data_IF_161417522119
#
_entry.id   IF_161417522119
#
_cell.length_a   1.000
_cell.length_b   1.000
_cell.length_c   1.000
_cell.angle_alpha   90.00
_cell.angle_beta   90.00
_cell.angle_gamma   90.00
#
_symmetry.space_group_name_H-M   'P 1'
#
loop_
_entity.id
_entity.type
_entity.pdbx_description
1 polymer ?
#
# COMPACT_ATOMS: atom_id res chain seq x y z
N UNK A 1 6.52 -36.90 30.40
CA UNK A 1 5.79 -35.67 29.78
C UNK A 1 4.83 -36.62 29.39
N UNK A 2 3.34 -35.86 29.96
CA UNK A 2 1.89 -36.03 29.90
C UNK A 2 1.41 -36.16 28.56
N UNK A 3 0.52 -36.50 27.54
CA UNK A 3 0.28 -36.32 26.60
C UNK A 3 -0.63 -35.00 26.49
N UNK A 4 -1.02 -34.55 27.37
CA UNK A 4 -1.41 -33.08 27.67
C UNK A 4 -0.80 -31.88 27.56
N UNK A 5 0.51 -32.39 28.42
CA UNK A 5 1.45 -31.53 28.21
C UNK A 5 2.12 -31.22 27.16
N UNK A 6 2.66 -32.19 26.25
CA UNK A 6 2.92 -32.47 24.77
C UNK A 6 1.85 -31.52 24.26
N UNK A 7 0.90 -32.04 23.86
CA UNK A 7 -0.14 -31.09 23.43
C UNK A 7 0.04 -29.29 23.76
N UNK A 8 -0.09 -29.03 24.69
CA UNK A 8 0.00 -27.71 25.49
C UNK A 8 1.30 -26.71 24.77
N UNK A 9 2.58 -27.75 24.80
CA UNK A 9 3.70 -27.42 24.40
C UNK A 9 3.51 -27.23 22.61
N UNK A 10 3.14 -28.07 22.12
CA UNK A 10 2.51 -28.03 20.91
C UNK A 10 2.04 -26.58 20.36
N UNK A 11 0.92 -26.04 21.47
CA UNK A 11 0.23 -25.20 20.59
C UNK A 11 0.94 -24.04 21.19
N UNK A 12 1.77 -23.55 22.17
CA UNK A 12 2.57 -22.75 22.38
C UNK A 12 3.45 -22.27 21.45
N UNK A 13 4.12 -23.28 21.02
CA UNK A 13 5.62 -23.18 20.07
C UNK A 13 4.53 -23.18 18.66
N UNK A 14 3.37 -23.61 17.95
CA UNK A 14 2.56 -22.79 17.08
C UNK A 14 2.11 -21.24 16.84
N UNK A 15 1.54 -21.04 18.07
CA UNK A 15 1.21 -19.55 18.46
C UNK A 15 2.86 -18.79 18.96
N UNK A 16 4.14 -19.06 18.96
CA UNK A 16 5.23 -18.43 18.97
C UNK A 16 5.61 -18.18 17.67
N UNK A 17 5.24 -19.62 16.93
CA UNK A 17 6.03 -19.67 15.57
C UNK A 17 5.07 -18.66 14.25
N UNK A 18 3.93 -18.47 14.64
CA UNK A 18 3.00 -17.73 13.91
C UNK A 18 2.98 -16.51 14.12
N UNK A 19 3.02 -15.71 15.64
CA UNK A 19 3.53 -14.48 16.09
C UNK A 19 4.80 -13.93 15.47
N UNK A 20 6.55 -15.01 14.90
CA UNK A 20 7.41 -14.66 14.53
C UNK A 20 7.29 -14.47 13.42
N UNK A 21 6.44 -15.58 12.35
CA UNK A 21 6.37 -15.03 11.44
C UNK A 21 5.69 -13.95 10.49
N UNK A 22 4.54 -13.17 11.44
CA UNK A 22 3.51 -12.28 10.95
C UNK A 22 4.65 -11.10 11.48
N UNK A 23 5.68 -10.94 12.28
CA UNK A 23 6.54 -9.91 12.46
C UNK A 23 7.40 -9.64 11.15
N UNK A 24 7.81 -11.11 11.21
CA UNK A 24 8.42 -11.13 9.89
C UNK A 24 8.28 -10.18 8.73
N UNK A 25 6.42 -10.83 8.57
CA UNK A 25 6.10 -10.18 7.19
C UNK A 25 5.72 -8.47 7.29
N UNK A 26 5.77 -8.36 8.59
CA UNK A 26 5.02 -6.98 9.13
C UNK A 26 6.66 -5.95 8.70
N UNK A 27 7.58 -6.46 8.93
CA UNK A 27 8.65 -5.81 8.62
C UNK A 27 8.88 -5.67 7.25
N UNK A 28 9.02 -6.63 6.19
CA UNK A 28 9.18 -6.87 5.10
C UNK A 28 8.64 -5.97 4.57
N UNK A 29 7.00 -5.64 4.68
CA UNK A 29 6.11 -4.67 4.62
C UNK A 29 6.40 -3.05 4.74
N UNK A 30 7.13 -2.75 5.94
CA UNK A 30 7.83 -1.57 6.19
C UNK A 30 8.54 -1.23 4.69
N UNK A 31 9.62 -1.76 4.59
CA UNK A 31 10.56 -1.31 3.17
C UNK A 31 9.51 -1.53 2.39
N UNK A 32 9.20 -2.57 1.58
CA UNK A 32 8.20 -2.44 0.40
C UNK A 32 7.63 -1.04 0.32
N UNK A 33 6.86 -0.68 1.54
CA UNK A 33 6.50 0.33 1.72
C UNK A 33 6.73 1.88 1.71
N UNK A 34 8.02 1.97 2.19
CA UNK A 34 9.11 3.06 2.33
C UNK A 34 9.92 3.60 0.83
N UNK A 35 9.95 2.12 -0.01
CA UNK A 35 9.82 2.27 -0.88
C UNK A 35 9.10 2.83 -2.17
N UNK A 36 7.95 1.85 -1.70
CA UNK A 36 6.06 2.27 -2.68
C UNK A 36 6.03 3.64 -2.64
N UNK A 37 5.87 4.49 -1.47
CA UNK A 37 6.13 5.65 -0.85
C UNK A 37 6.85 6.85 -2.19
N UNK A 38 7.98 6.52 -2.03
CA UNK A 38 8.79 7.32 -3.01
C UNK A 38 8.41 6.82 -4.39
N UNK A 39 8.36 5.47 -4.97
CA UNK A 39 7.83 5.52 -6.19
C UNK A 39 6.29 5.46 -6.84
N UNK A 40 5.55 5.37 -5.68
CA UNK A 40 3.92 5.73 -6.25
C UNK A 40 3.78 7.55 -6.33
N UNK A 41 4.43 8.24 -4.95
CA UNK A 41 4.51 9.28 -4.50
C UNK A 41 5.16 9.97 -6.33
N UNK A 42 5.81 9.39 -6.78
CA UNK A 42 6.91 10.29 -8.04
C UNK A 42 6.00 9.66 -9.41
N UNK A 43 5.26 8.63 -9.26
CA UNK A 43 3.89 8.42 -10.29
C UNK A 43 3.15 9.37 -9.76
N UNK A 44 2.46 9.34 -8.81
CA UNK A 44 1.46 11.06 -9.11
C UNK A 44 1.84 12.01 -9.16
N UNK A 45 2.84 12.30 -8.95
CA UNK A 45 3.70 13.33 -9.24
C UNK A 45 4.07 13.25 -10.95
N UNK A 46 4.32 12.83 -11.06
CA UNK A 46 4.39 12.80 -12.90
C UNK A 46 3.47 12.79 -13.41
N UNK A 47 1.94 11.91 -12.93
CA UNK A 47 0.78 11.71 -13.64
C UNK A 47 0.07 13.43 -13.72
N UNK A 48 0.70 14.43 -12.40
CA UNK A 48 0.37 15.82 -12.72
C UNK A 48 1.34 16.93 -13.36
N UNK A 49 2.42 16.40 -13.67
CA UNK A 49 3.02 16.93 -14.77
C UNK A 49 2.64 16.92 -16.11
N UNK A 50 2.18 15.45 -16.30
CA UNK A 50 1.73 15.01 -17.83
C UNK A 50 0.36 15.82 -18.28
N UNK A 51 -0.60 16.01 -17.12
CA UNK A 51 -1.63 16.67 -17.00
C UNK A 51 -1.55 18.31 -17.21
N UNK A 52 -0.63 18.35 -16.23
CA UNK A 52 -0.14 20.11 -16.77
C UNK A 52 0.02 20.69 -17.88
N UNK A 53 0.34 20.12 -19.07
CA UNK A 53 1.28 20.22 -20.35
C UNK A 53 0.39 20.38 -21.08
N UNK A 54 0.23 21.77 -21.93
CA UNK A 54 -0.81 21.84 -23.13
C UNK A 54 -0.90 20.38 -24.00
N UNK A 55 -2.31 20.07 -23.84
CA UNK A 55 -2.86 18.72 -24.56
C UNK A 55 -2.16 17.41 -23.76
N UNK A 56 -2.13 17.51 -22.41
CA UNK A 56 -1.40 16.77 -21.96
C UNK A 56 -2.48 15.65 -21.15
N UNK A 57 -3.72 15.89 -21.10
CA UNK A 57 -5.17 15.57 -21.15
C UNK A 57 -5.91 14.33 -22.18
N UNK A 58 -5.34 14.67 -23.39
CA UNK A 58 -5.57 14.00 -24.76
C UNK A 58 -4.25 12.64 -25.20
N UNK A 59 -3.25 12.60 -24.28
CA UNK A 59 -2.54 11.73 -24.73
C UNK A 59 -2.24 10.28 -23.90
N UNK A 60 -2.92 9.19 -23.99
CA UNK A 60 -2.66 8.30 -23.10
C UNK A 60 -1.62 7.71 -22.60
N UNK A 61 -0.85 7.70 -23.87
CA UNK A 61 0.22 7.13 -23.69
C UNK A 61 1.72 7.13 -22.84
N UNK A 62 2.17 8.40 -22.49
CA UNK A 62 3.17 9.37 -21.72
C UNK A 62 2.12 8.44 -20.19
N UNK A 63 1.07 8.55 -19.73
CA UNK A 63 0.65 7.90 -18.29
C UNK A 63 1.06 6.23 -18.58
N UNK A 64 0.23 5.59 -19.54
CA UNK A 64 0.75 4.18 -19.56
C UNK A 64 2.13 3.95 -19.44
N UNK A 65 2.88 4.70 -20.34
CA UNK A 65 4.44 4.70 -19.96
C UNK A 65 5.12 4.32 -18.68
N UNK A 66 5.19 5.91 -17.46
CA UNK A 66 5.11 5.94 -16.53
C UNK A 66 4.79 5.04 -15.53
N UNK A 67 3.44 4.13 -16.08
CA UNK A 67 2.85 3.45 -14.72
C UNK A 67 3.77 2.06 -14.89
N UNK A 68 3.44 2.03 -16.21
CA UNK A 68 4.14 0.64 -16.77
C UNK A 68 5.79 0.85 -15.69
N UNK A 69 6.11 1.92 -15.98
CA UNK A 69 7.37 1.51 -15.21
C UNK A 69 7.85 1.15 -13.52
N UNK A 70 6.45 1.95 -13.10
CA UNK A 70 6.16 2.39 -11.57
C UNK A 70 5.93 0.93 -11.40
N UNK A 71 5.03 0.28 -11.80
CA UNK A 71 4.61 -1.04 -11.66
C UNK A 71 5.59 -2.40 -11.90
N UNK A 72 6.23 -2.26 -12.79
CA UNK A 72 7.60 -3.20 -13.18
C UNK A 72 8.68 -3.13 -11.66
N UNK A 73 8.99 -1.66 -11.44
CA UNK A 73 10.21 -1.57 -10.49
C UNK A 73 9.29 -2.11 -8.98
N UNK A 74 7.91 -1.64 -9.04
CA UNK A 74 7.64 -1.91 -7.12
C UNK A 74 7.41 -3.67 -7.53
N UNK A 75 6.69 -4.25 -8.53
CA UNK A 75 6.45 -5.57 -8.61
C UNK A 75 7.95 -6.17 -8.54
N UNK A 76 8.83 -5.93 -9.13
CA UNK A 76 10.27 -6.44 -8.64
C UNK A 76 10.87 -6.34 -7.34
N UNK A 77 10.43 -5.30 -6.84
CA UNK A 77 10.67 -4.63 -5.29
C UNK A 77 10.34 -5.64 -4.33
N UNK A 78 9.41 -6.18 -4.89
CA UNK A 78 8.20 -6.92 -3.59
C UNK A 78 8.76 -8.37 -3.90
N UNK A 79 9.03 -8.48 -5.41
CA UNK A 79 9.27 -10.10 -5.59
C UNK A 79 10.80 -10.44 -4.99
N UNK A 80 11.29 -9.58 -4.99
CA UNK A 80 13.14 -9.26 -4.06
C UNK A 80 13.15 -9.50 -3.12
N UNK A 81 12.20 -8.56 -1.93
CA UNK A 81 11.84 -8.54 -1.24
C UNK A 81 11.16 -10.04 -0.05
N UNK A 82 10.41 -10.81 -0.91
CA UNK A 82 9.39 -11.69 -1.06
C UNK A 82 9.74 -13.05 -0.54
N UNK A 83 10.84 -12.84 -2.20
CA UNK A 83 11.53 -14.71 -2.41
C UNK A 83 12.24 -15.03 -1.99
N UNK A 84 12.83 -14.29 -1.14
CA UNK A 84 13.66 -15.22 0.24
C UNK A 84 12.75 -15.36 1.14
N UNK A 85 11.61 -15.06 1.40
CA UNK A 85 10.89 -15.51 2.33
C UNK A 85 9.49 -16.46 2.52
N UNK A 86 9.35 -16.48 1.33
CA UNK A 86 7.74 -17.62 0.80
C UNK A 86 8.79 -18.89 1.21
N UNK A 87 9.94 -19.48 0.80
CA UNK A 87 10.55 -20.40 1.74
C UNK A 87 9.69 -21.48 2.70
N UNK A 88 9.17 -20.36 3.55
CA UNK A 88 8.79 -20.64 4.37
C UNK A 88 7.08 -20.42 4.64
N UNK A 89 6.33 -20.35 3.86
CA UNK A 89 5.07 -20.05 4.15
C UNK A 89 4.64 -18.94 4.12
N UNK A 90 3.71 -18.37 3.11
CA UNK A 90 2.91 -17.00 3.72
C UNK A 90 2.23 -16.76 5.04
N UNK A 91 2.62 -15.59 5.61
CA UNK A 91 1.90 -15.43 6.72
C UNK A 91 0.50 -14.68 6.93
N UNK A 92 -0.42 -14.94 7.98
CA UNK A 92 -1.66 -14.17 7.52
C UNK A 92 -2.14 -12.98 7.17
N UNK A 93 -1.29 -11.97 8.12
CA UNK A 93 -0.50 -10.51 7.80
C UNK A 93 -0.17 -10.41 5.89
N UNK A 94 0.50 -11.36 6.03
CA UNK A 94 1.13 -11.31 4.48
C UNK A 94 0.58 -11.32 3.21
N UNK A 95 -0.57 -12.39 3.65
CA UNK A 95 -1.52 -12.45 2.69
C UNK A 95 -2.62 -11.49 2.71
N UNK A 96 -2.89 -11.01 3.72
CA UNK A 96 -4.18 -10.16 3.44
C UNK A 96 -3.81 -8.63 3.35
N UNK A 97 -2.31 -8.03 3.18
CA UNK A 97 -1.99 -7.04 2.78
C UNK A 97 -1.56 -7.59 1.50
N UNK A 98 -1.26 -8.26 0.83
CA UNK A 98 -1.32 -8.42 -0.93
C UNK A 98 -2.35 -8.33 -1.21
N UNK A 99 -3.31 -9.21 -0.61
CA UNK A 99 -4.63 -9.05 -1.47
C UNK A 99 -5.23 -7.43 -1.32
N UNK A 100 -4.87 -6.61 0.14
CA UNK A 100 -5.19 -5.09 -0.28
C UNK A 100 -5.16 -4.63 -0.95
N UNK A 101 -3.92 -4.92 -1.23
CA UNK A 101 -2.89 -4.43 -2.50
C UNK A 101 -3.08 -4.61 -3.69
N UNK A 102 -3.75 -5.65 -4.04
CA UNK A 102 -3.78 -6.27 -5.44
C UNK A 102 -5.31 -5.22 -5.85
N UNK A 103 -5.97 -5.96 -4.80
CA UNK A 103 -8.02 -5.65 -4.67
C UNK A 103 -7.62 -4.07 -4.77
N UNK A 104 -6.89 -3.15 -4.20
CA UNK A 104 -6.65 -1.80 -4.37
C UNK A 104 -6.43 -1.28 -6.42
N UNK A 105 -5.25 -1.80 -6.60
CA UNK A 105 -4.99 -1.28 -7.59
C UNK A 105 -5.88 -2.08 -8.66
N UNK A 106 -6.56 -3.08 -8.73
CA UNK A 106 -7.12 -3.42 -9.38
C UNK A 106 -8.54 -2.79 -9.67
N UNK A 107 -8.77 -1.91 -8.33
CA UNK A 107 -9.78 -1.28 -8.89
C UNK A 107 -9.33 -0.14 -9.19
N UNK A 108 -8.79 0.55 -9.23
CA UNK A 108 -7.89 1.61 -9.45
C UNK A 108 -7.92 1.39 -11.47
N UNK A 109 -7.58 0.66 -12.27
CA UNK A 109 -7.15 -0.14 -12.95
C UNK A 109 -9.15 -0.21 -14.11
N UNK A 110 -9.75 -0.97 -12.82
CA UNK A 110 -10.99 -0.73 -13.42
C UNK A 110 -11.75 0.78 -13.77
N UNK A 111 -11.23 1.49 -12.62
CA UNK A 111 -11.87 2.86 -12.93
C UNK A 111 -11.27 3.83 -14.01
N UNK A 112 -9.95 3.56 -14.19
CA UNK A 112 -9.95 3.85 -15.78
C UNK A 112 -10.14 3.20 -16.80
N UNK A 113 -10.31 2.39 -17.11
CA UNK A 113 -11.40 1.08 -18.11
C UNK A 113 -12.56 2.31 -18.08
N UNK A 114 -13.34 2.02 -17.27
CA UNK A 114 -14.86 2.70 -16.84
C UNK A 114 -14.63 4.13 -17.24
N UNK A 115 -13.89 5.37 -16.93
CA UNK A 115 -14.18 6.37 -17.34
C UNK A 115 -13.53 6.54 -18.50
N UNK A 116 -13.13 5.29 -19.32
CA UNK A 116 -12.29 5.61 -20.91
C UNK A 116 -13.65 5.14 -21.45
N UNK A 117 -14.58 4.28 -20.81
CA UNK A 117 -15.76 3.67 -21.39
C UNK A 117 -16.94 4.67 -21.41
N UNK A 118 -17.27 5.51 -20.65
CA UNK A 118 -17.78 6.89 -19.66
C UNK A 118 -17.69 8.07 -21.22
N UNK A 119 -16.61 7.86 -22.14
CA UNK A 119 -15.97 9.24 -22.47
C UNK A 119 -15.49 10.39 -21.15
N UNK A 120 -15.57 10.18 -20.39
CA UNK A 120 -15.10 11.18 -19.39
C UNK A 120 -13.77 11.74 -19.56
N UNK A 121 -13.51 12.52 -19.36
CA UNK A 121 -12.34 13.57 -19.55
C UNK A 121 -11.17 12.99 -18.86
N UNK A 122 -10.52 11.97 -18.91
CA UNK A 122 -9.86 10.85 -18.34
C UNK A 122 -9.32 10.91 -16.89
N UNK A 123 -9.58 11.79 -16.24
CA UNK A 123 -8.70 12.25 -14.86
C UNK A 123 -9.78 13.15 -13.94
N UNK A 124 -10.69 13.33 -14.24
CA UNK A 124 -11.37 14.29 -13.67
C UNK A 124 -11.87 13.82 -12.02
N UNK A 125 -12.08 12.46 -12.09
CA UNK A 125 -12.81 12.03 -10.61
C UNK A 125 -12.14 11.18 -10.02
N UNK A 126 -10.65 10.51 -10.99
CA UNK A 126 -9.53 9.48 -10.46
C UNK A 126 -9.01 9.60 -9.04
N UNK A 127 -8.22 10.64 -8.82
CA UNK A 127 -7.93 10.92 -7.61
C UNK A 127 -8.80 11.18 -6.32
N UNK A 128 -10.10 11.57 -6.06
CA UNK A 128 -10.94 11.45 -4.86
C UNK A 128 -11.51 9.69 -5.19
N UNK A 129 -12.01 9.11 -6.27
CA UNK A 129 -12.11 7.84 -6.21
C UNK A 129 -10.93 6.85 -5.68
N UNK A 130 -9.66 7.48 -5.93
CA UNK A 130 -8.20 6.92 -5.36
C UNK A 130 -8.35 6.81 -3.76
N UNK A 131 -8.82 8.13 -3.12
CA UNK A 131 -8.69 8.48 -1.96
C UNK A 131 -9.95 7.60 -1.24
N UNK A 132 -11.21 7.28 -1.61
CA UNK A 132 -12.51 6.30 -1.16
C UNK A 132 -11.98 5.03 -0.98
N UNK A 133 -10.76 4.31 -2.18
CA UNK A 133 -10.92 3.06 -2.20
C UNK A 133 -9.15 3.27 -1.42
N UNK A 134 -8.77 4.26 -0.87
CA UNK A 134 -7.38 4.47 0.18
C UNK A 134 -8.23 4.40 1.73
N UNK A 135 -9.31 5.09 1.79
CA UNK A 135 -10.18 4.84 3.17
C UNK A 135 -10.38 3.43 3.44
N UNK A 136 -11.06 3.03 2.41
CA UNK A 136 -11.36 1.28 2.43
C UNK A 136 -10.15 0.89 2.60
N UNK A 137 -9.09 0.44 2.30
CA UNK A 137 -7.80 0.09 2.35
C UNK A 137 -7.41 0.34 3.94
N UNK A 138 -7.24 1.43 4.35
CA UNK A 138 -6.83 1.86 5.42
C UNK A 138 -7.60 1.20 6.45
N UNK A 139 -8.74 1.03 6.30
CA UNK A 139 -9.88 0.70 7.47
C UNK A 139 -9.34 -0.68 7.70
N UNK A 140 -9.46 -1.75 6.57
CA UNK A 140 -8.94 -3.04 6.36
C UNK A 140 -7.79 -3.08 7.50
N UNK A 141 -6.81 -2.57 6.94
CA UNK A 141 -5.51 -2.22 7.71
C UNK A 141 -5.85 -2.23 9.22
N UNK A 142 -6.60 -1.27 9.62
CA UNK A 142 -7.58 -1.24 11.44
C UNK A 142 -7.44 -2.31 11.71
N UNK A 143 -8.68 -3.46 10.81
CA UNK A 143 -9.25 -4.50 11.50
C UNK A 143 -7.92 -5.91 11.49
N UNK A 144 -6.92 -5.58 10.89
CA UNK A 144 -5.51 -6.37 10.81
C UNK A 144 -4.75 -5.58 11.56
N UNK A 145 -4.45 -4.68 11.66
CA UNK A 145 -2.90 -4.30 12.44
C UNK A 145 -3.03 -3.28 13.57
N UNK A 146 -4.57 -3.19 13.48
CA UNK A 146 -4.59 -2.44 14.96
C UNK A 146 -5.32 -1.23 14.68
N UNK A 147 -6.06 -0.28 15.75
CA UNK A 147 -6.87 0.40 15.86
C UNK A 147 -6.01 1.95 15.22
N UNK A 148 -4.83 2.04 15.39
CA UNK A 148 -4.05 3.05 14.83
C UNK A 148 -4.18 3.37 13.16
N UNK A 149 -4.65 2.38 12.33
CA UNK A 149 -4.92 2.54 10.82
C UNK A 149 -6.41 2.95 10.29
N UNK A 150 -7.40 3.34 11.51
CA UNK A 150 -8.54 4.22 11.06
C UNK A 150 -8.31 5.73 11.08
N UNK A 151 -7.19 6.36 11.58
CA UNK A 151 -6.67 7.59 11.58
C UNK A 151 -6.41 8.27 10.12
N UNK A 152 -5.94 7.73 9.46
CA UNK A 152 -5.02 7.25 7.99
C UNK A 152 -6.41 7.22 7.32
N UNK A 153 -7.35 6.16 7.44
CA UNK A 153 -8.50 5.77 6.87
C UNK A 153 -9.48 7.39 7.11
N UNK A 154 -9.72 7.72 7.92
CA UNK A 154 -10.45 9.05 7.95
C UNK A 154 -10.04 10.20 7.05
N UNK A 155 -8.67 10.70 7.59
CA UNK A 155 -7.93 11.08 6.32
C UNK A 155 -8.38 11.06 5.00
N UNK A 156 -7.84 9.69 3.91
CA UNK A 156 -8.24 9.71 3.11
C UNK A 156 -9.60 9.89 3.11
N UNK A 157 -10.53 9.69 2.98
CA UNK A 157 -11.94 10.00 3.34
C UNK A 157 -12.66 11.29 3.21
N UNK A 158 -11.31 12.31 3.89
CA UNK A 158 -11.78 13.79 3.82
C UNK A 158 -11.20 14.06 3.25
N UNK A 159 -10.21 13.99 2.63
CA UNK A 159 -9.10 14.10 1.34
C UNK A 159 -10.17 13.89 -0.02
N UNK A 160 -10.86 12.55 0.01
CA UNK A 160 -11.75 12.52 -1.51
C UNK A 160 -12.46 13.54 -1.61
N UNK A 161 -13.05 14.61 -0.57
CA UNK A 161 -14.01 15.63 -0.69
C UNK A 161 -13.50 16.72 -1.01
N UNK A 162 -11.69 16.95 -0.74
CA UNK A 162 -11.06 18.00 -0.69
C UNK A 162 -10.63 18.21 -2.47
N UNK A 163 -10.15 16.94 -2.50
CA UNK A 163 -9.62 16.40 -4.23
C UNK A 163 -10.53 17.06 -4.95
N UNK A 164 -11.83 16.58 -4.58
CA UNK A 164 -12.81 17.09 -5.47
C UNK A 164 -12.74 18.51 -5.90
N UNK A 165 -13.01 19.17 -4.49
CA UNK A 165 -13.21 20.94 -4.47
C UNK A 165 -11.78 21.75 -5.52
N UNK A 166 -10.83 20.79 -5.20
CA UNK A 166 -9.57 21.35 -6.31
C UNK A 166 -9.27 20.44 -7.22
N UNK A 167 -9.98 20.69 -8.09
CA UNK A 167 -9.72 19.79 -9.42
C UNK A 167 -8.31 19.96 -10.33
N UNK A 168 -7.69 20.96 -10.22
CA UNK A 168 -6.22 21.16 -10.78
C UNK A 168 -5.27 20.95 -10.14
N UNK A 169 -5.31 20.68 -8.48
CA UNK A 169 -3.93 20.25 -7.22
C UNK A 169 -4.18 18.95 -7.46
N UNK A 170 -5.50 18.36 -8.00
CA UNK A 170 -5.56 16.49 -6.89
C UNK A 170 -4.73 16.07 -6.79
N UNK A 171 -3.86 15.43 -8.13
CA UNK A 171 -2.37 14.76 -8.69
C UNK A 171 -1.37 15.38 -7.64
N UNK A 172 -1.13 16.53 -7.42
CA UNK A 172 -0.21 16.74 -6.56
C UNK A 172 -0.74 16.75 -4.78
N UNK A 173 -1.45 17.49 -4.80
CA UNK A 173 -1.77 16.98 -3.46
C UNK A 173 -1.90 15.23 -2.60
N UNK A 174 -3.02 14.23 -3.75
CA UNK A 174 -2.64 13.26 -3.76
C UNK A 174 -1.19 12.22 -3.82
N UNK A 175 -0.18 13.05 -4.51
CA UNK A 175 1.47 12.71 -4.21
C UNK A 175 1.94 12.39 -3.01
N UNK A 176 1.05 13.97 -2.64
CA UNK A 176 1.91 14.31 -1.15
C UNK A 176 1.08 13.29 0.05
N UNK A 177 -0.07 13.22 0.27
CA UNK A 177 -0.57 12.55 0.88
C UNK A 177 -0.56 11.07 0.86
N UNK A 178 -0.22 10.13 -0.20
CA UNK A 178 0.44 8.98 -0.28
C UNK A 178 1.62 8.84 -0.29
N UNK A 179 2.66 10.23 -0.11
CA UNK A 179 3.67 9.71 0.43
C UNK A 179 4.22 9.57 2.15
N UNK A 180 3.45 10.59 2.37
CA UNK A 180 3.75 10.83 4.07
C UNK A 180 2.84 9.80 4.38
N UNK A 181 1.81 8.93 3.85
CA UNK A 181 0.87 7.83 4.89
C UNK A 181 1.93 6.97 4.42
N UNK A 182 2.31 6.09 3.17
CA UNK A 182 2.47 5.21 3.04
C UNK A 182 4.05 5.17 3.72
N UNK A 183 4.67 6.18 3.34
CA UNK A 183 6.56 6.74 4.13
C UNK A 183 6.03 6.66 5.93
N UNK A 184 5.20 6.84 6.19
CA UNK A 184 5.48 6.81 7.87
C UNK A 184 4.86 5.88 8.47
N UNK A 185 3.71 5.31 7.63
CA UNK A 185 3.36 3.81 8.07
C UNK A 185 4.69 3.16 7.76
N UNK A 186 5.42 2.54 6.39
CA UNK A 186 6.78 2.37 6.87
C UNK A 186 7.46 2.04 7.42
N UNK A 187 7.80 3.54 7.78
CA UNK A 187 8.79 4.10 8.63
C UNK A 187 8.58 3.39 10.12
N UNK A 188 7.31 3.48 10.36
CA UNK A 188 7.18 3.05 11.91
C UNK A 188 7.38 1.32 12.22
N UNK A 189 6.92 0.45 11.06
CA UNK A 189 6.87 -0.77 10.66
C UNK A 189 8.23 -1.01 11.13
N UNK A 190 8.95 -0.44 9.59
CA UNK A 190 10.83 -0.51 9.39
C UNK A 190 11.70 -0.09 11.31
N UNK A 191 10.56 0.92 11.52
CA UNK A 191 11.76 1.06 12.89
C UNK A 191 11.47 0.15 14.39
N UNK A 192 10.32 -0.39 14.37
CA UNK A 192 9.84 -1.26 14.99
C UNK A 192 10.45 -3.13 15.06
N UNK A 193 11.15 -3.70 13.65
CA UNK A 193 11.90 -4.35 13.07
C UNK A 193 13.30 -3.79 14.03
N UNK A 194 14.00 -2.60 13.83
CA UNK A 194 15.14 -2.40 13.78
C UNK A 194 14.83 -2.60 15.84
N UNK A 195 14.14 -1.98 16.12
CA UNK A 195 13.93 -1.73 18.07
C UNK A 195 14.01 -3.92 18.19
N UNK A 196 13.37 -4.78 17.89
CA UNK A 196 13.42 -5.86 17.54
C UNK A 196 14.79 -6.40 17.96
N UNK A 197 15.16 -6.46 16.59
CA UNK A 197 16.87 -6.61 16.57
C UNK A 197 17.93 -6.45 17.55
N UNK A 198 17.64 -5.14 18.20
CA UNK A 198 18.14 -4.69 19.00
C UNK A 198 18.41 -5.28 20.13
N UNK A 199 16.93 -5.79 20.64
CA UNK A 199 16.26 -6.49 21.45
C UNK A 199 16.79 -7.75 21.91
N UNK A 200 17.67 -8.66 20.90
CA UNK A 200 17.44 -10.08 20.30
C UNK A 200 19.18 -9.86 20.82
N UNK A 201 19.89 -8.80 20.98
CA UNK A 201 21.51 -9.20 21.33
C UNK A 201 22.02 -8.60 22.42
N UNK A 202 21.16 -8.58 23.15
CA UNK A 202 21.44 -8.38 24.85
C UNK A 202 20.70 -9.25 25.62
#
# INVERSE_FOLDING_TARGET
>A
MDREEAVGALEVLRKLASKTRDDTALQNWGLIWLCSAFTNGAGFMGTHVLLSRPGGALEPWPFVALWAVVFVFNGAFIVLLKGKSEAKGRSFIDRQTFAVWNTFVGAMVLTAVVNYLLGVRVMLFMPAVACIVAAMTFSTMGSIMGRVWYVPAAIWAAMAIVLALLPKAQFAIFSVLWALTQGTGGALLHRQKLRLQKGSVS
#
